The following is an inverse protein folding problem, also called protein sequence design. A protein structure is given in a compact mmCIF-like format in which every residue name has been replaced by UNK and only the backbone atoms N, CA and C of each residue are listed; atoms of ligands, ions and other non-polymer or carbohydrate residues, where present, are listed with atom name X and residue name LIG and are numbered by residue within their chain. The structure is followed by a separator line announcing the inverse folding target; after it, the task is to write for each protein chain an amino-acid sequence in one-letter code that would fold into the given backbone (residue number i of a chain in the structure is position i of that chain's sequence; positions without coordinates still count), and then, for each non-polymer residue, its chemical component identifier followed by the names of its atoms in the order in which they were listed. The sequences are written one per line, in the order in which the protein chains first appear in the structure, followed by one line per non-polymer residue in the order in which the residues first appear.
data_IF_893589350915
#
_entry.id   IF_893589350915
#
_cell.length_a   1.000
_cell.length_b   1.000
_cell.length_c   1.000
_cell.angle_alpha   90.00
_cell.angle_beta   90.00
_cell.angle_gamma   90.00
#
_symmetry.space_group_name_H-M   'P 1'
#
loop_
_entity.id
_entity.type
_entity.pdbx_description
1 polymer ?
#
# COMPACT_ATOMS: atom_id res chain seq x y z
N UNK A 1 7.69 5.83 -3.03
CA UNK A 1 6.57 5.87 -3.69
C UNK A 1 5.84 6.43 -2.37
N UNK A 2 5.70 7.57 -2.07
CA UNK A 2 4.95 8.77 -1.34
C UNK A 2 3.07 8.22 -1.08
N UNK A 3 2.91 7.47 -0.18
CA UNK A 3 1.52 6.92 -0.03
C UNK A 3 0.60 7.86 0.78
N UNK A 4 -0.60 8.46 0.84
CA UNK A 4 -1.50 9.30 1.39
C UNK A 4 -2.50 8.26 2.23
N UNK A 5 -2.49 8.69 3.48
CA UNK A 5 -3.37 7.87 4.54
C UNK A 5 -4.95 8.76 4.02
N UNK A 6 -5.69 7.93 3.31
CA UNK A 6 -7.51 9.05 3.12
C UNK A 6 -8.38 8.10 3.92
N UNK A 7 -8.12 8.35 5.53
CA UNK A 7 -8.99 7.64 6.39
C UNK A 7 -9.38 6.21 5.97
N UNK A 8 -10.53 5.61 5.45
CA UNK A 8 -10.54 4.51 5.49
C UNK A 8 -9.71 3.28 4.41
N UNK A 9 -9.20 4.66 3.38
CA UNK A 9 -8.10 3.93 2.24
C UNK A 9 -6.40 4.31 2.54
N UNK A 10 -6.02 3.33 1.74
CA UNK A 10 -4.13 3.90 1.94
C UNK A 10 -3.97 4.04 0.55
N UNK A 11 -3.83 5.01 0.08
CA UNK A 11 -3.71 5.69 -1.80
C UNK A 11 -2.46 5.91 -2.30
N UNK A 12 -2.39 5.13 -3.31
CA UNK A 12 -0.91 5.88 -4.30
C UNK A 12 -1.68 7.05 -4.76
N UNK A 13 -0.66 8.30 -4.77
CA UNK A 13 -1.15 9.75 -5.74
C UNK A 13 -0.99 9.10 -6.73
N UNK A 14 -2.11 9.30 -8.16
CA UNK A 14 -1.55 9.22 -9.23
C UNK A 14 -1.98 10.33 -10.33
N UNK A 15 -2.54 11.67 -9.69
CA UNK A 15 -2.46 12.95 -10.11
C UNK A 15 -2.82 14.23 -9.18
N UNK A 16 -2.01 15.63 -9.15
CA UNK A 16 -2.23 16.39 -8.53
C UNK A 16 -2.74 17.58 -9.27
N UNK A 17 -3.98 17.75 -9.23
CA UNK A 17 -4.47 19.21 -10.04
C UNK A 17 -3.83 20.47 -8.59
N UNK A 18 -3.91 21.60 -9.46
CA UNK A 18 -4.13 22.87 -8.46
C UNK A 18 -4.92 23.63 -9.30
N UNK A 19 -5.89 24.36 -7.95
CA UNK A 19 -7.00 25.76 -8.55
C UNK A 19 -6.11 26.69 -9.13
N UNK A 20 -6.69 27.82 -9.71
CA UNK A 20 -6.29 29.03 -9.91
C UNK A 20 -7.14 29.72 -9.28
N UNK A 21 -7.29 30.30 -8.53
CA UNK A 21 -8.38 31.35 -7.85
C UNK A 21 -7.80 32.53 -7.75
N UNK A 22 -8.96 33.73 -8.70
CA UNK A 22 -8.64 35.12 -8.46
C UNK A 22 -8.39 35.90 -7.48
N UNK A 23 -7.72 37.03 -7.35
CA UNK A 23 -7.10 38.25 -6.19
C UNK A 23 -7.47 37.85 -4.82
N UNK A 24 -8.34 37.45 -4.43
CA UNK A 24 -8.83 36.80 -3.28
C UNK A 24 -9.00 35.30 -2.97
N UNK A 25 -8.96 34.63 -3.90
CA UNK A 25 -9.32 33.46 -3.48
C UNK A 25 -8.33 32.34 -2.85
N UNK A 26 -8.62 31.24 -2.49
CA UNK A 26 -7.32 30.10 -1.59
C UNK A 26 -7.37 29.19 -2.85
N UNK A 27 -6.27 28.66 -2.84
CA UNK A 27 -5.98 27.95 -3.75
C UNK A 27 -6.63 26.55 -3.11
N UNK A 28 -6.47 25.77 -4.07
CA UNK A 28 -7.18 23.81 -3.55
C UNK A 28 -6.14 22.90 -4.62
N UNK A 29 -6.39 21.70 -4.30
CA UNK A 29 -5.68 20.61 -4.52
C UNK A 29 -6.65 19.71 -4.89
N UNK A 30 -6.88 19.23 -6.40
CA UNK A 30 -7.57 18.39 -6.67
C UNK A 30 -6.62 16.87 -6.41
N UNK A 31 -6.60 16.42 -5.59
CA UNK A 31 -5.79 14.81 -5.78
C UNK A 31 -7.08 13.50 -6.42
N UNK A 32 -6.37 12.82 -7.31
CA UNK A 32 -6.53 11.49 -7.68
C UNK A 32 -5.81 10.41 -7.61
N UNK A 33 -6.29 9.25 -6.64
CA UNK A 33 -5.37 8.36 -6.45
C UNK A 33 -5.59 6.62 -6.62
N UNK A 34 -5.52 6.06 -6.33
CA UNK A 34 -6.16 4.44 -6.29
C UNK A 34 -5.67 4.05 -5.05
N UNK A 35 -6.41 3.64 -4.09
CA UNK A 35 -6.32 2.36 -2.82
C UNK A 35 -4.86 1.45 -3.00
N UNK A 36 -4.04 1.61 -2.70
CA UNK A 36 -3.19 -0.05 -2.72
C UNK A 36 -3.43 -1.17 -2.59
N UNK A 37 -4.22 -1.60 -1.69
CA UNK A 37 -5.28 -2.59 -1.47
C UNK A 37 -5.93 -2.70 -2.96
N UNK A 38 -7.09 -2.15 -3.00
CA UNK A 38 -8.96 -2.32 -3.57
C UNK A 38 -8.32 -2.21 -4.73
N UNK A 39 -7.30 -1.17 -5.29
CA UNK A 39 -7.32 -0.71 -6.68
C UNK A 39 -8.63 0.52 -7.05
N UNK A 40 -9.18 0.29 -6.06
CA UNK A 40 -10.49 1.58 -5.68
C UNK A 40 -9.92 2.79 -6.17
N UNK A 41 -10.64 3.78 -6.95
CA UNK A 41 -10.10 5.00 -7.53
C UNK A 41 -10.49 5.88 -6.37
N UNK A 42 -9.61 6.97 -5.71
CA UNK A 42 -9.90 8.11 -4.79
C UNK A 42 -9.89 9.27 -5.42
N UNK A 43 -10.66 9.77 -5.20
CA UNK A 43 -10.18 11.70 -5.46
C UNK A 43 -11.20 12.44 -4.46
N UNK A 44 -10.52 13.73 -4.17
CA UNK A 44 -10.55 14.31 -3.05
C UNK A 44 -9.97 16.00 -3.28
N UNK A 45 -10.67 17.15 -2.93
CA UNK A 45 -10.37 18.05 -3.04
C UNK A 45 -10.34 18.50 -1.73
N UNK A 46 -8.75 19.11 -1.08
CA UNK A 46 -7.81 19.77 -0.27
C UNK A 46 -7.84 21.27 -0.77
N UNK A 47 -7.88 21.86 0.69
CA UNK A 47 -7.78 23.27 1.10
C UNK A 47 -6.28 23.54 0.83
N UNK A 48 -5.43 24.28 0.95
CA UNK A 48 -3.86 24.67 1.08
C UNK A 48 -3.50 24.62 2.57
N UNK A 49 -4.63 24.51 3.78
CA UNK A 49 -3.95 24.44 4.89
C UNK A 49 -4.10 22.72 5.40
N UNK A 50 -4.55 22.13 4.69
CA UNK A 50 -4.80 20.69 4.83
C UNK A 50 -3.62 19.78 5.06
N UNK A 51 -3.63 19.34 6.05
CA UNK A 51 -2.35 18.25 6.63
C UNK A 51 -2.68 17.01 6.43
N UNK A 52 -1.51 16.02 5.69
CA UNK A 52 -1.95 14.70 5.09
C UNK A 52 -0.57 13.96 6.58
N UNK A 53 -1.31 12.77 6.27
CA UNK A 53 -0.47 11.44 7.16
C UNK A 53 0.17 11.28 5.77
N UNK A 54 1.41 10.61 5.81
CA UNK A 54 1.88 9.97 4.62
C UNK A 54 2.56 8.55 5.05
N UNK A 55 2.71 7.56 4.02
CA UNK A 55 3.76 6.18 4.64
C UNK A 55 4.71 6.18 3.56
N UNK A 56 6.07 5.78 3.79
CA UNK A 56 6.67 5.05 2.89
C UNK A 56 6.69 4.38 2.53
N UNK A 57 6.45 3.28 1.57
CA UNK A 57 6.55 2.13 0.89
C UNK A 57 7.83 1.72 1.40
N UNK A 58 7.84 0.13 1.73
CA UNK A 58 9.15 -0.07 1.96
C UNK A 58 8.62 -1.84 1.02
N UNK A 59 9.64 -2.45 -0.29
CA UNK A 59 9.05 -3.64 -1.06
C UNK A 59 10.25 -4.51 -0.11
N UNK A 60 9.98 -5.70 0.46
CA UNK A 60 11.48 -6.55 0.77
C UNK A 60 10.89 -7.96 -0.10
N UNK A 61 11.24 -8.32 -0.65
CA UNK A 61 11.77 -9.58 -1.10
C UNK A 61 11.66 -10.91 -0.68
N UNK A 62 11.24 -11.82 -0.01
CA UNK A 62 11.37 -12.88 0.50
C UNK A 62 10.98 -14.29 0.01
N UNK A 63 12.17 -15.05 0.51
CA UNK A 63 12.12 -16.34 -0.34
C UNK A 63 11.35 -17.21 0.58
N UNK A 64 10.30 -17.82 -0.36
CA UNK A 64 9.27 -18.77 0.79
C UNK A 64 10.03 -20.37 0.74
N UNK A 65 10.20 -20.53 2.05
CA UNK A 65 10.90 -21.75 2.40
C UNK A 65 10.38 -23.03 2.76
N UNK A 66 9.19 -22.99 3.35
CA UNK A 66 7.94 -23.98 3.71
C UNK A 66 6.80 -23.20 4.26
N UNK A 67 6.01 -24.08 4.24
CA UNK A 67 3.82 -23.52 4.70
C UNK A 67 4.54 -24.72 5.81
N UNK A 68 3.76 -23.87 7.22
CA UNK A 68 3.55 -24.31 9.05
C UNK A 68 2.44 -25.35 8.49
N UNK A 69 2.44 -25.90 9.72
CA UNK A 69 1.00 -26.68 10.06
C UNK A 69 -0.23 -26.00 10.40
N UNK A 70 -0.10 -24.82 10.70
CA UNK A 70 -0.83 -23.82 11.05
C UNK A 70 -1.01 -22.97 9.52
N UNK A 71 -1.51 -23.00 8.29
CA UNK A 71 -1.00 -22.35 7.32
C UNK A 71 -0.37 -20.95 7.52
N UNK A 72 0.28 -20.66 7.75
CA UNK A 72 1.82 -19.73 7.69
C UNK A 72 2.95 -19.91 6.81
N UNK A 73 3.36 -18.73 6.15
CA UNK A 73 4.50 -18.98 5.64
C UNK A 73 5.52 -18.74 6.03
N UNK A 74 6.95 -19.78 6.22
CA UNK A 74 8.01 -19.83 6.63
C UNK A 74 8.70 -18.69 5.49
N UNK A 75 8.99 -17.30 5.61
CA UNK A 75 9.82 -16.55 4.86
C UNK A 75 11.17 -16.27 5.36
N UNK A 76 12.00 -16.33 4.75
CA UNK A 76 13.83 -16.20 4.33
C UNK A 76 13.79 -14.71 3.71
N UNK A 77 14.59 -13.87 4.41
CA UNK A 77 15.27 -12.61 3.71
C UNK A 77 16.63 -13.37 3.12
N UNK A 78 16.79 -13.41 1.73
CA UNK A 78 17.90 -13.85 1.22
C UNK A 78 19.24 -12.69 0.90
N UNK A 79 18.31 -11.03 1.29
CA UNK A 79 19.43 -9.98 1.29
C UNK A 79 20.12 -9.90 2.87
N UNK A 80 19.64 -10.29 3.79
CA UNK A 80 19.57 -10.70 4.82
C UNK A 80 21.16 -11.51 5.56
N UNK A 81 22.00 -11.16 5.96
CA UNK A 81 23.10 -11.99 6.27
C UNK A 81 22.80 -12.89 7.46
N UNK A 82 21.95 -12.41 8.23
CA UNK A 82 22.03 -12.99 9.71
C UNK A 82 20.65 -14.23 9.24
N UNK A 83 20.18 -14.61 8.32
CA UNK A 83 19.20 -15.44 8.20
C UNK A 83 18.41 -15.94 8.89
N UNK A 84 17.10 -14.78 9.45
CA UNK A 84 15.80 -14.26 10.14
C UNK A 84 14.81 -15.10 8.97
N UNK A 85 14.29 -15.93 9.77
CA UNK A 85 13.41 -16.39 9.16
C UNK A 85 11.41 -15.31 9.86
N UNK A 86 10.97 -15.73 8.82
CA UNK A 86 9.83 -15.08 9.11
C UNK A 86 8.55 -15.76 9.28
N UNK A 87 7.55 -15.88 10.20
CA UNK A 87 6.18 -17.12 9.99
C UNK A 87 5.15 -16.30 10.64
N UNK A 88 5.06 -14.81 11.03
CA UNK A 88 4.00 -13.92 10.93
C UNK A 88 3.13 -13.73 9.66
N UNK A 89 3.21 -13.80 8.59
CA UNK A 89 2.58 -13.98 7.44
C UNK A 89 1.37 -15.42 7.32
N UNK A 90 0.19 -14.92 7.11
CA UNK A 90 -0.63 -16.38 6.53
C UNK A 90 -0.31 -16.46 5.14
N UNK A 91 -0.70 -17.52 5.05
CA UNK A 91 -1.23 -18.32 3.31
C UNK A 91 -1.91 -17.34 2.79
N UNK A 92 -1.55 -16.77 1.46
CA UNK A 92 -3.10 -16.11 1.07
C UNK A 92 -3.97 -16.82 0.84
N UNK A 93 -5.00 -16.32 0.74
CA UNK A 93 -6.80 -17.23 0.76
C UNK A 93 -7.34 -16.31 -0.52
N UNK A 94 -8.71 -16.65 -0.82
CA UNK A 94 -9.60 -16.52 -1.53
C UNK A 94 -9.97 -14.69 -1.54
N UNK A 95 -9.94 -14.29 -0.05
CA UNK A 95 -10.19 -12.65 -0.15
C UNK A 95 -8.98 -11.68 -0.03
N UNK A 96 -7.35 -12.44 -0.29
CA UNK A 96 -6.11 -11.90 -0.31
C UNK A 96 -6.60 -11.46 -1.97
N UNK A 97 -5.12 -10.10 -1.11
CA UNK A 97 -5.02 -9.33 -2.99
C UNK A 97 -4.74 -10.39 -3.90
N UNK A 98 -3.84 -11.76 -3.45
CA UNK A 98 -3.45 -12.49 -4.96
C UNK A 98 -3.49 -13.79 -4.37
N UNK A 99 -4.80 -13.96 -4.73
CA UNK A 99 -5.49 -15.47 -4.39
C UNK A 99 -4.66 -16.45 -5.11
N UNK A 100 -4.13 -16.28 -6.26
CA UNK A 100 -3.93 -17.25 -6.90
C UNK A 100 -2.42 -17.44 -6.16
N UNK A 101 -1.58 -16.61 -5.51
CA UNK A 101 -0.07 -17.33 -4.76
C UNK A 101 -0.21 -17.76 -4.21
N UNK A 102 -1.35 -17.67 -3.11
CA UNK A 102 -2.05 -19.03 -1.79
C UNK A 102 -1.92 -20.71 -3.28
N UNK A 103 -2.50 -20.61 -4.11
CA UNK A 103 -2.35 -22.08 -4.96
C UNK A 103 -0.85 -22.64 -5.34
N UNK A 104 -0.22 -21.37 -5.41
CA UNK A 104 1.01 -21.53 -6.07
C UNK A 104 2.34 -21.84 -5.08
N UNK A 105 1.67 -21.96 -4.00
CA UNK A 105 2.85 -22.10 -2.32
C UNK A 105 2.54 -23.46 -2.25
N UNK A 106 0.93 -23.82 -2.95
CA UNK A 106 0.39 -25.31 -2.58
C UNK A 106 1.18 -26.51 -3.42
#
# INVERSE_FOLDING_TARGET
MTILDCGENVCKITDVKLSRPGKHGHAKKFVTGKCVLTDRKFTEIFTHHSVFKYFTMANETYTVCDITDDDFLALMDIMDNDGEMREDVPLPDSDSLDADLGQRCR
#
